data_IF_963806279597
#
_entry.id   IF_963806279597
#
_cell.length_a   1.000
_cell.length_b   1.000
_cell.length_c   1.000
_cell.angle_alpha   90.00
_cell.angle_beta   90.00
_cell.angle_gamma   90.00
#
_symmetry.space_group_name_H-M   'P 1'
#
loop_
_entity.id
_entity.type
_entity.pdbx_description
1 polymer ?
#
# COMPACT_ATOMS: atom_id res chain seq x y z
N UNK A 1 30.26 -9.95 0.08
CA UNK A 1 29.41 -9.41 -1.37
C UNK A 1 28.16 -9.32 -0.50
N UNK A 2 27.85 -7.53 -1.43
CA UNK A 2 26.26 -6.95 -1.02
C UNK A 2 25.14 -7.72 -1.89
N UNK A 3 24.07 -8.31 -1.28
CA UNK A 3 23.22 -9.07 -2.41
C UNK A 3 22.85 -7.71 -3.22
N UNK A 4 23.02 -7.72 -4.58
CA UNK A 4 22.27 -6.71 -5.45
C UNK A 4 21.33 -6.75 -5.20
N UNK A 5 20.56 -5.56 -4.64
CA UNK A 5 18.82 -5.15 -4.88
C UNK A 5 18.68 -5.63 -5.97
N UNK A 6 17.22 -6.53 -6.01
CA UNK A 6 16.71 -6.87 -7.22
C UNK A 6 15.90 -5.75 -7.98
N UNK A 7 16.83 -4.48 -9.13
CA UNK A 7 16.38 -3.62 -9.61
C UNK A 7 15.40 -3.95 -10.80
N UNK A 8 14.51 -3.29 -10.83
CA UNK A 8 13.80 -3.79 -11.80
C UNK A 8 12.74 -4.76 -12.23
N UNK A 9 12.63 -5.57 -10.93
CA UNK A 9 11.36 -6.41 -10.35
C UNK A 9 10.52 -6.21 -9.37
N UNK A 10 8.97 -6.30 -9.09
CA UNK A 10 8.36 -6.31 -8.34
C UNK A 10 7.74 -7.94 -7.63
N UNK A 11 8.43 -8.17 -6.81
CA UNK A 11 7.87 -9.65 -5.87
C UNK A 11 6.63 -9.52 -5.55
N UNK A 12 6.10 -10.54 -5.96
CA UNK A 12 4.08 -10.83 -5.98
C UNK A 12 3.89 -12.23 -5.56
N UNK A 13 3.58 -12.20 -3.98
CA UNK A 13 3.37 -13.62 -3.53
C UNK A 13 2.12 -13.86 -4.04
N UNK A 14 1.68 -15.10 -3.54
CA UNK A 14 0.54 -16.07 -3.44
C UNK A 14 -1.01 -14.90 -3.51
N UNK A 15 -1.05 -14.10 -2.23
CA UNK A 15 -1.67 -13.31 -1.92
C UNK A 15 -1.92 -11.99 -3.03
N UNK A 16 -0.65 -12.23 -3.27
CA UNK A 16 -0.77 -10.74 -4.31
C UNK A 16 -1.17 -10.93 -5.91
N UNK A 17 -0.96 -12.81 -6.19
CA UNK A 17 -1.94 -13.00 -7.71
C UNK A 17 -3.14 -12.94 -7.11
N UNK A 18 -3.81 -13.95 -6.60
CA UNK A 18 -4.85 -13.52 -5.86
C UNK A 18 -5.91 -12.44 -6.03
N UNK A 19 -5.64 -11.11 -5.18
CA UNK A 19 -5.71 -9.94 -5.58
C UNK A 19 -5.77 -9.05 -7.15
N UNK A 20 -4.79 -9.74 -7.93
CA UNK A 20 -4.83 -9.14 -9.17
C UNK A 20 -5.58 -10.02 -10.22
N UNK A 21 -6.05 -10.98 -9.47
CA UNK A 21 -7.38 -11.91 -10.06
C UNK A 21 -8.59 -11.29 -9.93
N UNK A 22 -8.23 -11.13 -8.48
CA UNK A 22 -10.09 -10.33 -8.00
C UNK A 22 -9.88 -8.59 -8.81
N UNK A 23 -9.17 -7.94 -9.04
CA UNK A 23 -9.33 -6.78 -9.34
C UNK A 23 -9.51 -6.69 -10.85
N UNK A 24 -8.55 -7.63 -11.62
CA UNK A 24 -9.27 -7.68 -12.91
C UNK A 24 -10.30 -8.63 -13.51
N UNK A 25 -10.82 -9.14 -12.49
CA UNK A 25 -12.12 -9.45 -12.54
C UNK A 25 -13.00 -8.48 -12.45
N UNK A 26 -12.92 -7.62 -11.42
CA UNK A 26 -13.84 -6.64 -11.19
C UNK A 26 -14.08 -4.93 -12.04
N UNK A 27 -12.91 -4.45 -11.73
CA UNK A 27 -12.25 -3.26 -12.65
C UNK A 27 -11.19 -3.18 -13.13
N UNK A 28 -10.96 -3.44 -14.53
CA UNK A 28 -9.87 -3.27 -14.98
C UNK A 28 -9.17 -2.19 -15.17
N UNK A 29 -9.96 -1.10 -15.31
CA UNK A 29 -8.99 -0.01 -14.96
C UNK A 29 -8.39 0.65 -13.40
N UNK A 30 -9.17 0.08 -12.65
CA UNK A 30 -8.72 -0.02 -10.64
C UNK A 30 -7.59 -0.74 -11.14
N UNK A 31 -7.66 -2.16 -11.71
CA UNK A 31 -6.43 -3.21 -11.54
C UNK A 31 -5.31 -2.62 -12.56
N UNK A 32 -5.39 -1.64 -13.34
CA UNK A 32 -4.14 -1.36 -14.25
C UNK A 32 -3.56 0.03 -13.51
N UNK A 33 -4.06 0.64 -12.71
CA UNK A 33 -3.75 1.68 -11.35
C UNK A 33 -2.89 1.00 -10.21
N UNK A 34 -3.82 -0.24 -10.22
CA UNK A 34 -2.72 -0.71 -8.88
C UNK A 34 -1.30 -1.53 -9.60
N UNK A 35 -1.27 -2.21 -10.80
CA UNK A 35 -0.38 -2.23 -11.69
C UNK A 35 0.59 -1.37 -11.74
N UNK A 36 0.62 -0.33 -11.57
CA UNK A 36 1.30 1.19 -11.74
C UNK A 36 1.61 1.20 -10.53
N UNK A 37 0.80 1.01 -9.77
CA UNK A 37 1.39 1.11 -8.20
C UNK A 37 2.37 0.37 -8.13
N UNK A 38 2.12 -1.29 -8.23
CA UNK A 38 2.94 -2.48 -8.07
C UNK A 38 4.31 -1.95 -8.51
N UNK A 39 4.46 -1.52 -9.63
CA UNK A 39 5.39 -1.40 -10.70
C UNK A 39 6.38 -0.24 -9.58
N UNK A 40 6.12 0.68 -9.39
CA UNK A 40 6.70 2.02 -8.74
C UNK A 40 6.64 2.09 -7.54
N UNK A 41 6.27 1.29 -6.45
CA UNK A 41 6.62 1.54 -4.89
C UNK A 41 7.94 1.90 -4.94
N UNK A 42 8.20 2.01 -3.82
CA UNK A 42 9.92 2.62 -3.37
C UNK A 42 9.80 1.37 -2.90
N UNK A 43 11.16 0.69 -2.57
CA UNK A 43 11.47 -0.30 -1.82
C UNK A 43 12.15 0.09 -0.57
N UNK A 44 11.67 1.10 0.16
CA UNK A 44 12.05 1.94 1.25
C UNK A 44 11.07 1.77 1.94
N UNK A 45 9.85 2.20 1.48
CA UNK A 45 8.51 2.39 2.34
C UNK A 45 7.36 1.30 1.44
N UNK A 46 7.52 1.22 0.49
CA UNK A 46 6.39 0.14 -0.34
C UNK A 46 5.33 1.05 -0.73
N UNK A 47 5.39 2.38 -1.05
CA UNK A 47 3.69 3.08 -1.37
C UNK A 47 4.94 3.67 -2.74
N UNK A 48 3.90 4.79 -3.09
CA UNK A 48 4.28 5.66 -4.34
C UNK A 48 3.65 7.26 -3.87
N UNK A 49 3.81 8.02 -3.91
CA UNK A 49 4.00 9.32 -3.39
C UNK A 49 3.60 10.65 -4.53
N UNK A 50 2.59 10.81 -4.60
CA UNK A 50 2.07 11.83 -5.35
C UNK A 50 0.90 12.03 -5.18
N UNK A 51 0.03 13.17 -6.52
CA UNK A 51 -0.87 13.77 -6.71
C UNK A 51 -1.77 13.09 -7.64
N UNK A 52 -2.83 13.15 -7.77
CA UNK A 52 -3.66 12.39 -8.68
C UNK A 52 -3.53 12.93 -10.20
N UNK A 53 -3.37 14.23 -10.01
CA UNK A 53 -2.88 14.40 -11.42
C UNK A 53 -1.62 14.19 -12.40
N UNK A 54 -0.63 13.76 -11.53
CA UNK A 54 0.54 12.82 -12.05
C UNK A 54 -0.26 11.53 -12.24
N UNK A 55 -1.09 10.78 -11.62
CA UNK A 55 -1.69 9.62 -12.19
C UNK A 55 -2.83 9.43 -13.39
N UNK A 56 -3.52 10.69 -13.45
CA UNK A 56 -4.01 10.81 -14.67
C UNK A 56 -2.79 11.14 -15.60
N UNK A 57 -2.09 11.63 -15.69
CA UNK A 57 -0.93 11.65 -17.12
C UNK A 57 -1.05 10.74 -17.40
N UNK A 58 0.04 9.72 -16.06
CA UNK A 58 0.60 8.76 -16.41
C UNK A 58 -0.46 7.40 -16.73
N UNK A 59 -1.08 7.66 -16.34
CA UNK A 59 -2.75 6.96 -16.76
C UNK A 59 -3.42 7.06 -18.33
N UNK A 60 -3.29 8.05 -18.71
CA UNK A 60 -3.84 8.91 -19.75
C UNK A 60 -5.78 8.87 -19.72
N UNK A 61 -5.72 9.31 -18.44
CA UNK A 61 -7.41 9.32 -18.06
C UNK A 61 -7.91 10.78 -17.12
N UNK A 62 -8.83 11.19 -17.18
CA UNK A 62 -8.80 12.45 -16.11
C UNK A 62 -8.89 12.18 -14.84
N UNK A 63 -8.50 13.06 -13.85
CA UNK A 63 -8.88 13.39 -12.23
C UNK A 63 -9.99 12.15 -11.73
N UNK A 64 -11.39 12.57 -12.25
CA UNK A 64 -12.50 11.74 -12.11
C UNK A 64 -12.03 10.50 -11.90
N UNK A 65 -11.91 9.87 -12.87
CA UNK A 65 -11.67 8.85 -13.11
C UNK A 65 -10.38 8.09 -12.11
N UNK A 66 -9.49 8.31 -12.22
CA UNK A 66 -8.36 8.18 -10.92
C UNK A 66 -9.46 8.06 -9.76
N UNK A 67 -9.85 9.28 -9.43
CA UNK A 67 -10.43 9.51 -7.84
C UNK A 67 -11.29 7.85 -7.54
N UNK A 68 -12.01 7.98 -8.74
CA UNK A 68 -13.37 6.58 -8.91
C UNK A 68 -12.24 4.87 -8.57
N UNK A 69 -10.95 4.94 -9.19
CA UNK A 69 -10.47 4.18 -9.20
C UNK A 69 -9.32 4.00 -7.87
N UNK A 70 -9.17 5.02 -7.51
CA UNK A 70 -8.60 4.55 -6.06
C UNK A 70 -9.86 4.47 -5.05
N UNK A 71 -11.11 5.01 -4.63
CA UNK A 71 -11.91 4.56 -3.87
C UNK A 71 -12.46 3.28 -4.08
N UNK A 72 -12.21 2.69 -5.18
CA UNK A 72 -12.45 1.27 -5.36
C UNK A 72 -11.65 0.73 -4.80
N UNK A 73 -10.66 1.06 -5.37
CA UNK A 73 -8.90 0.12 -4.60
C UNK A 73 -8.92 0.24 -3.14
N UNK A 74 -8.95 1.44 -2.46
CA UNK A 74 -9.52 1.40 -1.05
C UNK A 74 -10.70 1.00 -0.03
N UNK A 75 -11.69 0.92 -1.18
CA UNK A 75 -13.06 -0.14 -0.82
C UNK A 75 -12.55 -1.67 -0.94
N UNK A 76 -11.88 -2.15 -1.29
CA UNK A 76 -11.33 -3.33 -1.57
C UNK A 76 -10.42 -3.48 -1.06
N UNK A 77 -9.70 -2.52 -0.09
CA UNK A 77 -8.51 -2.92 0.44
C UNK A 77 -6.82 -3.09 0.24
N UNK A 78 -6.82 -2.72 -1.50
CA UNK A 78 -6.16 -3.24 -1.99
C UNK A 78 -4.72 -1.98 -1.89
N UNK A 79 -5.43 -0.90 -1.37
CA UNK A 79 -4.00 -0.10 -1.15
C UNK A 79 -4.67 1.25 0.43
N UNK A 80 -3.70 1.62 0.65
CA UNK A 80 -4.09 2.52 1.88
C UNK A 80 -3.47 3.92 1.66
N UNK A 81 -4.31 4.81 1.19
CA UNK A 81 -4.05 6.19 0.89
C UNK A 81 -3.64 7.12 2.13
N UNK A 82 -2.56 7.69 2.05
CA UNK A 82 -2.29 8.30 3.45
C UNK A 82 -1.90 10.28 2.78
N UNK A 83 -2.52 10.94 3.43
CA UNK A 83 -2.56 12.33 2.85
C UNK A 83 -0.69 12.37 3.62
N UNK A 84 -0.02 13.32 2.78
CA UNK A 84 1.35 13.49 3.47
C UNK A 84 1.86 15.57 3.25
N UNK A 85 1.34 16.33 2.03
CA UNK A 85 1.04 17.31 2.34
C UNK A 85 -0.15 17.99 0.61
N UNK A 86 -0.66 19.11 0.68
CA UNK A 86 -1.69 19.63 0.10
C UNK A 86 -2.83 18.54 -0.86
N UNK A 87 -2.19 18.05 -2.02
CA UNK A 87 -2.96 17.21 -2.67
C UNK A 87 -2.31 15.84 -2.75
N UNK A 88 -0.81 15.89 -2.39
CA UNK A 88 -0.15 14.61 -2.68
C UNK A 88 -0.65 13.84 -1.47
N UNK A 89 -0.57 12.29 -1.61
CA UNK A 89 -0.72 11.76 -0.82
C UNK A 89 0.27 9.92 -1.09
N UNK A 90 0.59 9.69 -0.24
CA UNK A 90 1.22 8.09 -0.52
C UNK A 90 0.59 7.14 -0.17
N UNK A 91 0.23 6.56 -1.41
CA UNK A 91 -0.57 5.51 -1.64
C UNK A 91 0.43 3.95 -1.42
N UNK A 92 0.07 3.32 -0.32
CA UNK A 92 0.55 1.99 0.35
C UNK A 92 -0.13 0.74 0.08
N UNK A 93 0.43 -0.07 -0.94
CA UNK A 93 0.20 -1.89 -1.35
C UNK A 93 0.51 -2.57 0.23
N UNK A 94 -0.11 -3.15 0.30
CA UNK A 94 -0.01 -4.21 1.44
C UNK A 94 1.34 -5.66 0.94
N UNK A 95 2.63 -5.18 1.87
CA UNK A 95 4.04 -5.91 1.71
C UNK A 95 3.73 -7.61 1.42
N UNK A 96 2.34 -8.28 2.14
CA UNK A 96 1.88 -9.73 2.13
C UNK A 96 2.01 -9.85 0.33
N UNK A 97 1.38 -8.95 -0.29
CA UNK A 97 1.03 -9.37 -1.44
C UNK A 97 2.03 -8.81 -2.62
N UNK A 98 2.31 -7.19 -2.53
CA UNK A 98 4.02 -7.17 -3.59
C UNK A 98 4.62 -6.43 -2.87
N UNK A 99 5.87 -6.52 -2.97
CA UNK A 99 6.87 -6.19 -2.47
C UNK A 99 8.09 -5.57 -3.55
N UNK A 100 9.08 -4.97 -3.19
CA UNK A 100 9.84 -4.51 -3.82
C UNK A 100 11.69 -4.33 -2.79
N UNK A 101 12.47 -5.00 -2.90
CA UNK A 101 13.74 -5.32 -1.99
C UNK A 101 13.95 -6.49 -1.07
N UNK A 102 14.14 -6.20 0.01
CA UNK A 102 14.53 -7.60 0.59
C UNK A 102 13.27 -8.09 1.34
N UNK A 103 12.89 -8.94 1.72
CA UNK A 103 11.89 -9.88 2.28
C UNK A 103 11.69 -9.16 3.60
N UNK A 104 11.92 -8.83 3.74
CA UNK A 104 11.64 -7.52 5.41
C UNK A 104 10.26 -6.56 5.91
N UNK A 105 9.02 -7.54 5.81
CA UNK A 105 7.55 -7.10 6.36
C UNK A 105 8.00 -5.78 7.35
N UNK A 106 8.76 -6.54 8.39
CA UNK A 106 8.34 -6.06 9.72
C UNK A 106 9.12 -4.40 9.63
N UNK A 107 10.46 -4.73 9.44
CA UNK A 107 11.03 -3.08 8.95
C UNK A 107 10.35 -2.04 8.38
N UNK A 108 9.87 -2.58 7.50
CA UNK A 108 8.74 -1.87 6.24
C UNK A 108 7.32 -1.74 7.21
N UNK A 109 6.58 -2.13 7.71
CA UNK A 109 5.85 -1.82 8.68
C UNK A 109 6.02 -0.92 9.83
N UNK A 110 7.40 -0.93 10.39
CA UNK A 110 8.02 -0.28 11.20
C UNK A 110 8.09 1.18 10.55
N UNK A 111 8.75 0.90 9.70
CA UNK A 111 9.24 2.54 9.03
C UNK A 111 7.74 3.38 8.52
N UNK A 112 7.48 2.80 7.51
CA UNK A 112 5.90 3.61 7.32
C UNK A 112 4.89 3.75 8.63
N UNK A 113 4.57 3.10 9.64
CA UNK A 113 4.01 3.53 10.62
C UNK A 113 4.76 4.96 11.66
N UNK A 114 6.06 4.55 11.50
CA UNK A 114 6.88 5.70 12.21
C UNK A 114 6.72 7.11 11.65
N UNK A 115 7.05 6.46 10.34
CA UNK A 115 7.44 8.05 9.00
C UNK A 115 5.99 8.75 8.51
N UNK A 116 4.77 8.23 8.31
CA UNK A 116 3.85 8.32 7.72
C UNK A 116 2.44 8.61 8.50
N UNK A 117 2.64 8.04 9.52
CA UNK A 117 1.44 7.86 10.48
C UNK A 117 0.99 8.02 11.75
N UNK A 118 1.22 9.38 12.47
CA UNK A 118 1.71 10.15 13.30
C UNK A 118 0.27 11.48 13.50
N UNK A 119 -0.39 11.18 12.55
CA UNK A 119 -1.09 11.81 12.79
C UNK A 119 -3.12 12.17 12.18
N UNK A 120 -3.28 10.63 11.91
CA UNK A 120 -4.59 9.87 12.31
C UNK A 120 -4.89 8.92 12.58
N UNK A 121 -5.43 8.59 13.91
CA UNK A 121 -5.70 7.05 14.40
C UNK A 121 -5.92 6.07 13.15
N UNK A 122 -7.47 6.76 12.53
CA UNK A 122 -7.95 5.62 11.41
C UNK A 122 -6.89 4.94 10.14
N UNK A 123 -6.19 5.65 9.89
CA UNK A 123 -5.16 5.52 8.86
C UNK A 123 -3.99 4.56 9.77
N UNK A 124 -3.43 5.07 10.83
CA UNK A 124 -2.90 3.78 11.50
C UNK A 124 -3.79 2.26 11.61
N UNK A 125 -5.19 2.60 12.06
CA UNK A 125 -5.81 1.07 12.18
C UNK A 125 -6.09 0.39 10.72
N UNK A 126 -5.71 1.06 9.44
CA UNK A 126 -6.14 0.87 8.54
C UNK A 126 -4.46 -0.34 7.74
N UNK A 127 -3.64 0.72 8.11
CA UNK A 127 -2.00 0.20 7.83
C UNK A 127 -1.93 -1.10 8.83
N UNK A 128 -2.36 -0.81 9.76
CA UNK A 128 -2.04 -2.09 11.02
C UNK A 128 -3.19 -3.35 10.83
N UNK A 129 -3.98 -2.77 9.66
CA UNK A 129 -5.27 -4.29 9.19
C UNK A 129 -4.55 -5.18 8.13
N UNK A 130 -3.96 -4.08 7.31
CA UNK A 130 -3.04 -4.48 5.99
C UNK A 130 -2.06 -4.99 6.57
N UNK A 131 -0.88 -4.69 7.12
CA UNK A 131 0.31 -5.43 7.94
C UNK A 131 -0.07 -6.43 8.67
N UNK A 132 -0.86 -7.01 9.36
CA UNK A 132 -1.26 -8.51 10.27
C UNK A 132 -1.75 -9.06 9.21
N UNK A 133 -2.42 -9.22 8.09
CA UNK A 133 -3.23 -10.22 7.35
C UNK A 133 -3.94 -11.04 7.52
N UNK A 134 -4.74 -9.99 8.85
CA UNK A 134 -6.14 -10.20 9.17
C UNK A 134 -7.24 -9.94 8.30
N UNK A 135 -7.46 -11.08 7.94
CA UNK A 135 -9.10 -11.23 7.69
C UNK A 135 -9.98 -10.89 8.87
N UNK A 136 -10.45 -9.85 8.46
CA UNK A 136 -11.55 -8.86 9.27
C UNK A 136 -12.53 -9.87 10.33
N UNK A 137 -11.44 -10.45 11.49
CA UNK A 137 -12.16 -10.79 12.74
C UNK A 137 -11.91 -10.16 13.60
N UNK A 138 -12.68 -9.66 14.15
CA UNK A 138 -12.88 -8.37 15.36
C UNK A 138 -11.77 -8.46 16.89
N UNK A 139 -11.02 -10.07 16.65
CA UNK A 139 -10.46 -10.67 17.40
C UNK A 139 -8.72 -10.10 17.19
N UNK A 140 -8.75 -8.48 17.37
CA UNK A 140 -7.27 -7.80 17.14
C UNK A 140 -6.32 -8.55 18.58
N UNK A 141 -5.58 -9.17 18.16
CA UNK A 141 -4.43 -9.37 18.91
C UNK A 141 -4.00 -8.28 19.65
N UNK A 142 -4.51 -8.13 20.89
CA UNK A 142 -3.33 -7.24 21.67
C UNK A 142 -2.01 -6.60 21.74
N UNK A 143 -1.63 -7.52 21.65
CA UNK A 143 0.05 -7.80 21.25
C UNK A 143 0.60 -6.86 20.01
N UNK A 144 -0.06 -7.02 19.32
CA UNK A 144 0.17 -6.40 17.89
C UNK A 144 -0.17 -4.69 18.15
N UNK A 145 -0.86 -4.19 18.97
CA UNK A 145 -1.79 -3.01 18.80
C UNK A 145 -0.48 -2.32 20.02
N UNK A 146 0.38 -3.12 20.73
CA UNK A 146 0.95 -2.32 21.59
C UNK A 146 2.68 -2.44 20.88
N UNK A 147 2.91 -3.46 20.20
CA UNK A 147 4.60 -2.75 19.34
C UNK A 147 3.82 -1.65 18.66
N UNK A 148 2.72 -1.21 18.05
CA UNK A 148 3.03 -0.49 17.19
C UNK A 148 2.86 0.73 18.28
N UNK A 149 2.35 1.20 18.94
CA UNK A 149 1.90 1.87 20.28
C UNK A 149 3.49 2.24 20.56
N UNK A 150 4.36 1.36 20.66
CA UNK A 150 5.76 1.32 20.81
C UNK A 150 6.69 2.47 19.84
N UNK A 151 6.31 1.94 19.10
CA UNK A 151 7.09 2.74 17.43
C UNK A 151 6.11 3.90 17.32
N UNK A 152 5.43 4.29 17.90
CA UNK A 152 5.17 5.91 17.29
C UNK A 152 5.23 6.97 18.47
N UNK A 153 5.88 6.81 19.54
CA UNK A 153 6.65 7.82 19.96
C UNK A 153 8.00 8.43 19.38
#
# INVERSE_FOLDING_TARGET
>A
EEARKNKGFTQVYPLGWKRIIELAKGNAGAFGLYSFFAENIDPTCGAVVCDQQFLADKMNVNRRTISRWLSYLEENRALVRIPVAGKVCAYALDPHEVWKGYDNAKDYAAFVTKTLVNKDGDIRRRIMSMFSGEKQNDDRDPNTIDMFESLSL
#
